data_IF_556397504388
#
_entry.id   IF_556397504388
#
_cell.length_a   1.000
_cell.length_b   1.000
_cell.length_c   1.000
_cell.angle_alpha   90.00
_cell.angle_beta   90.00
_cell.angle_gamma   90.00
#
_symmetry.space_group_name_H-M   'P 1'
#
loop_
_entity.id
_entity.type
_entity.pdbx_description
1 polymer ?
#
# COMPACT_ATOMS: atom_id res chain seq x y z
N UNK A 1 -2.57 -6.63 -13.69
CA UNK A 1 -2.97 -5.21 -13.35
C UNK A 1 -3.63 -5.34 -12.33
N UNK A 2 -4.15 -4.07 -11.45
CA UNK A 2 -5.09 -4.18 -10.51
C UNK A 2 -6.25 -3.49 -10.68
N UNK A 3 -6.75 -4.69 -10.17
CA UNK A 3 -8.61 -4.92 -10.29
C UNK A 3 -9.02 -4.75 -9.27
N UNK A 4 -10.52 -4.23 -9.14
CA UNK A 4 -11.15 -4.01 -7.62
C UNK A 4 -11.99 -5.38 -7.75
N UNK A 5 -11.73 -5.28 -6.03
CA UNK A 5 -12.26 -6.98 -5.14
C UNK A 5 -13.64 -6.51 -4.07
N UNK A 6 -14.57 -7.30 -4.67
CA UNK A 6 -15.60 -7.10 -4.16
C UNK A 6 -15.25 -7.07 -2.27
N UNK A 7 -15.43 -5.75 -1.71
CA UNK A 7 -15.22 -6.46 -0.05
C UNK A 7 -16.42 -6.21 0.69
N UNK A 8 -16.05 -6.40 1.99
CA UNK A 8 -16.93 -6.26 3.17
C UNK A 8 -17.15 -4.97 3.17
N UNK A 9 -18.42 -3.83 3.69
CA UNK A 9 -18.23 -2.83 4.27
C UNK A 9 -18.98 -3.03 5.89
N UNK A 10 -18.71 -2.55 6.54
CA UNK A 10 -18.49 -2.58 8.30
C UNK A 10 -19.29 -1.30 8.71
N UNK A 11 -20.88 -1.39 9.02
CA UNK A 11 -21.15 -0.32 9.18
C UNK A 11 -20.19 0.55 10.78
N UNK A 12 -20.30 1.90 10.38
CA UNK A 12 -18.92 2.85 11.22
C UNK A 12 -17.62 3.00 10.71
N UNK A 13 -17.48 1.65 9.89
CA UNK A 13 -16.30 2.07 9.22
C UNK A 13 -16.01 2.80 8.23
N UNK A 14 -15.18 3.45 7.75
CA UNK A 14 -15.42 4.52 6.46
C UNK A 14 -15.36 3.60 5.40
N UNK A 15 -15.07 4.01 4.18
CA UNK A 15 -15.84 3.32 2.49
C UNK A 15 -14.78 2.58 2.27
N UNK A 16 -14.32 1.28 3.07
CA UNK A 16 -12.99 0.23 2.44
C UNK A 16 -13.05 -0.03 1.16
N UNK A 17 -11.92 0.01 -0.09
CA UNK A 17 -11.63 -0.42 -1.03
C UNK A 17 -11.08 -1.16 -1.19
N UNK A 18 -10.73 -2.33 -1.94
CA UNK A 18 -9.48 -3.45 -2.28
C UNK A 18 -9.22 -3.39 -4.09
N UNK A 19 -7.74 -3.25 -4.44
CA UNK A 19 -7.78 -3.61 -5.11
C UNK A 19 -6.53 -5.03 -5.85
N UNK A 20 -6.51 -5.54 -6.10
CA UNK A 20 -5.29 -6.55 -6.55
C UNK A 20 -5.03 -6.90 -7.38
N UNK A 21 -3.88 -7.59 -7.82
CA UNK A 21 -2.91 -8.56 -8.91
C UNK A 21 -2.34 -9.13 -8.46
N UNK A 22 -1.16 -10.06 -9.16
CA UNK A 22 -0.57 -10.99 -8.72
C UNK A 22 0.50 -10.37 -7.76
N UNK A 23 1.01 -9.29 -7.93
CA UNK A 23 1.76 -8.50 -6.99
C UNK A 23 1.83 -7.82 -6.21
N UNK A 24 0.47 -6.63 -6.00
CA UNK A 24 -0.05 -5.90 -5.39
C UNK A 24 -1.09 -6.39 -4.74
N UNK A 25 -1.31 -6.08 -2.87
CA UNK A 25 -2.58 -5.41 -2.86
C UNK A 25 -2.97 -4.61 -2.08
N UNK A 26 -3.39 -3.64 -2.98
CA UNK A 26 -4.30 -2.19 -2.83
C UNK A 26 -5.70 -1.86 -1.66
N UNK A 27 -5.66 -1.64 -0.68
CA UNK A 27 -6.31 -0.94 0.30
C UNK A 27 -6.82 0.24 0.90
N UNK A 28 -7.06 0.87 0.36
CA UNK A 28 -7.72 2.06 0.76
C UNK A 28 -9.17 2.30 1.69
N UNK A 29 -8.94 3.42 2.34
CA UNK A 29 -9.93 4.02 3.38
C UNK A 29 -10.41 5.86 2.88
N UNK A 30 -11.31 5.47 2.15
CA UNK A 30 -12.37 6.62 1.57
C UNK A 30 -13.05 7.51 3.05
N UNK A 31 -12.45 8.76 3.29
CA UNK A 31 -13.23 9.67 4.03
C UNK A 31 -14.29 10.54 2.67
N UNK A 32 -14.89 11.74 3.19
CA UNK A 32 -15.97 12.31 2.57
C UNK A 32 -15.23 13.30 2.03
N UNK A 33 -14.25 13.47 2.27
CA UNK A 33 -13.19 14.60 1.27
C UNK A 33 -12.35 13.92 0.27
N UNK A 34 -11.31 13.32 0.99
CA UNK A 34 -10.04 12.78 0.89
C UNK A 34 -9.87 10.62 1.20
N UNK A 35 -9.00 10.55 0.99
CA UNK A 35 -8.55 8.80 1.57
C UNK A 35 -7.94 8.88 2.83
N UNK A 36 -8.57 8.53 3.50
CA UNK A 36 -7.96 8.38 5.15
C UNK A 36 -6.90 7.87 5.57
N UNK A 37 -6.68 6.33 4.70
CA UNK A 37 -5.65 5.68 5.34
C UNK A 37 -5.30 4.78 3.54
N UNK A 38 -4.31 4.58 3.62
CA UNK A 38 -3.91 3.22 2.64
C UNK A 38 -2.92 2.06 3.14
N UNK A 39 -3.14 1.08 2.78
CA UNK A 39 -2.08 0.02 2.44
C UNK A 39 -1.89 -0.66 1.60
N UNK A 40 -0.69 -0.33 0.98
CA UNK A 40 -0.07 -1.05 0.21
C UNK A 40 0.91 -2.53 0.46
N UNK A 41 0.49 -3.37 0.18
CA UNK A 41 1.11 -4.88 -0.18
C UNK A 41 1.56 -5.06 -1.39
N UNK A 42 2.98 -5.21 -1.06
CA UNK A 42 3.80 -5.74 -2.62
C UNK A 42 4.64 -6.46 -2.62
N UNK A 43 5.34 -7.86 -3.35
CA UNK A 43 6.18 -8.71 -4.34
C UNK A 43 5.95 -10.05 -2.85
N UNK A 44 4.46 -9.92 -3.33
CA UNK A 44 3.53 -10.96 -2.64
C UNK A 44 4.02 -12.49 -3.07
N UNK A 45 4.87 -12.60 -3.95
CA UNK A 45 6.18 -13.97 -4.06
C UNK A 45 7.58 -13.77 -4.04
N UNK A 46 8.00 -13.10 -3.63
CA UNK A 46 9.25 -12.68 -3.05
C UNK A 46 9.26 -12.28 -1.70
N UNK A 47 10.40 -11.17 -1.58
CA UNK A 47 10.55 -10.41 -0.17
C UNK A 47 8.77 -10.11 -0.21
N UNK A 48 7.61 -10.03 0.53
CA UNK A 48 6.59 -9.07 0.87
C UNK A 48 6.80 -8.31 2.17
N UNK A 49 6.51 -6.92 1.25
CA UNK A 49 6.55 -5.69 2.42
C UNK A 49 5.24 -5.26 2.36
N UNK A 50 4.82 -4.42 3.33
CA UNK A 50 3.60 -4.05 3.43
C UNK A 50 4.06 -2.01 3.72
N UNK A 51 3.21 -1.32 2.80
CA UNK A 51 3.51 0.18 3.05
C UNK A 51 1.80 0.63 3.61
N UNK A 52 2.10 1.37 4.87
CA UNK A 52 0.83 1.77 5.33
C UNK A 52 0.98 3.39 5.58
N UNK A 53 -0.30 3.78 5.24
CA UNK A 53 0.08 5.30 5.38
C UNK A 53 -1.31 5.58 6.01
N UNK A 54 -1.54 6.67 7.12
CA UNK A 54 -2.62 6.82 7.72
C UNK A 54 -2.00 9.08 8.16
N UNK A 55 -3.34 9.63 7.65
CA UNK A 55 -3.33 10.96 8.45
C UNK A 55 -2.67 11.61 9.57
N UNK A 56 -2.43 10.90 10.57
CA UNK A 56 -2.12 10.62 12.06
C UNK A 56 -0.98 10.17 12.26
N UNK A 57 -0.23 9.28 11.54
CA UNK A 57 0.65 8.41 11.59
C UNK A 57 1.58 8.58 10.92
N UNK A 58 1.42 8.93 9.25
CA UNK A 58 2.70 8.72 8.63
C UNK A 58 2.91 7.94 7.56
N UNK A 59 3.72 7.56 6.92
CA UNK A 59 4.58 6.12 6.80
C UNK A 59 4.94 5.58 7.85
N UNK A 60 5.10 4.20 7.43
CA UNK A 60 4.95 2.76 8.21
C UNK A 60 5.02 1.56 7.06
N UNK A 61 6.71 1.36 6.93
CA UNK A 61 6.85 0.56 5.94
C UNK A 61 7.53 -0.86 6.74
N UNK A 62 7.28 -1.84 6.69
CA UNK A 62 7.92 -3.22 6.97
C UNK A 62 7.64 -4.29 6.18
N UNK A 63 9.29 -5.55 6.02
CA UNK A 63 8.62 -6.53 5.69
C UNK A 63 7.75 -7.41 6.38
N UNK A 64 6.73 -8.40 5.47
CA UNK A 64 5.89 -9.27 6.12
C UNK A 64 6.32 -10.66 5.80
N UNK A 65 6.93 -11.29 7.30
CA UNK A 65 7.23 -12.41 7.35
C UNK A 65 6.49 -13.46 6.90
N UNK A 66 6.74 -14.78 5.69
CA UNK A 66 5.52 -15.87 5.54
C UNK A 66 5.93 -16.64 6.57
N UNK A 67 4.21 -16.63 6.99
CA UNK A 67 4.63 -17.76 8.54
C UNK A 67 2.78 -17.11 9.30
N UNK A 68 1.93 -16.37 9.18
CA UNK A 68 1.06 -15.53 9.44
C UNK A 68 -0.08 -14.65 9.00
N UNK A 69 -0.84 -15.64 7.62
CA UNK A 69 -1.40 -14.89 6.78
C UNK A 69 -3.24 -15.07 7.49
N UNK A 70 -2.98 -13.71 8.55
CA UNK A 70 -3.98 -13.29 9.01
C UNK A 70 -4.35 -11.82 10.32
N UNK A 71 -3.13 -11.45 9.97
CA UNK A 71 -2.91 -9.98 10.68
C UNK A 71 -1.95 -9.17 10.34
N UNK A 72 -2.00 -8.20 10.18
CA UNK A 72 -1.02 -7.05 10.28
C UNK A 72 -0.67 -6.55 12.25
N UNK A 73 -1.18 -7.49 12.93
CA UNK A 73 -0.71 -7.44 14.37
C UNK A 73 0.57 -7.83 14.41
N UNK A 74 1.42 -8.61 13.38
CA UNK A 74 2.98 -9.03 13.58
C UNK A 74 4.11 -8.19 12.23
N UNK A 75 3.52 -6.95 11.89
CA UNK A 75 4.36 -6.17 11.19
C UNK A 75 5.53 -5.80 12.18
N UNK A 76 6.48 -5.99 12.36
CA UNK A 76 7.78 -5.46 13.01
C UNK A 76 8.20 -4.44 12.29
N UNK A 77 7.81 -2.83 13.14
CA UNK A 77 8.67 -1.62 11.90
C UNK A 77 10.18 -2.11 12.36
N UNK A 78 10.66 -2.20 11.22
CA UNK A 78 11.82 -2.13 10.53
C UNK A 78 12.70 -0.69 10.72
N UNK A 79 13.41 -0.61 11.04
CA UNK A 79 14.62 0.33 10.84
C UNK A 79 15.67 -0.47 9.95
N UNK A 80 15.19 -0.62 8.49
CA UNK A 80 16.35 -0.89 7.72
C UNK A 80 17.09 -0.33 6.67
N UNK A 81 18.43 -0.34 7.89
CA UNK A 81 19.89 0.18 7.22
C UNK A 81 19.80 -0.58 5.97
N UNK A 82 19.82 0.72 4.88
CA UNK A 82 20.54 0.34 3.54
C UNK A 82 20.44 -1.05 3.01
N UNK A 83 18.79 -1.68 2.57
CA UNK A 83 19.47 -2.97 2.20
C UNK A 83 18.20 -3.76 1.23
N UNK A 84 17.11 -3.16 1.10
CA UNK A 84 16.38 -3.64 0.11
C UNK A 84 15.29 -2.83 -0.84
N UNK A 85 14.82 -1.91 0.19
CA UNK A 85 14.11 -0.75 -0.39
C UNK A 85 14.34 -0.08 -1.77
N UNK A 86 13.84 -0.69 -2.74
CA UNK A 86 13.34 0.04 -4.45
C UNK A 86 12.45 0.97 -4.82
N UNK A 87 12.43 1.95 -4.23
CA UNK A 87 11.17 2.48 -4.58
C UNK A 87 11.15 3.17 -6.16
N UNK A 88 12.43 3.32 -6.83
CA UNK A 88 12.32 2.89 -8.02
C UNK A 88 11.29 2.21 -8.95
N UNK A 89 11.79 0.72 -8.36
CA UNK A 89 11.06 -0.67 -8.76
C UNK A 89 9.40 -0.35 -8.33
N UNK A 90 9.33 -0.12 -6.96
CA UNK A 90 7.91 -0.15 -6.89
C UNK A 90 6.91 1.37 -7.46
N UNK A 91 7.64 2.14 -7.35
CA UNK A 91 6.47 3.31 -8.74
C UNK A 91 6.57 3.16 -9.66
N UNK A 92 7.20 1.97 -10.35
CA UNK A 92 7.42 1.52 -12.09
C UNK A 92 6.56 0.60 -11.80
N UNK A 93 6.35 -0.58 -11.62
CA UNK A 93 5.57 -1.39 -10.94
C UNK A 93 4.22 -1.13 -10.50
N UNK A 94 3.91 -0.40 -9.85
CA UNK A 94 2.92 0.39 -9.35
C UNK A 94 2.16 1.26 -10.73
N UNK A 95 3.14 2.05 -11.62
CA UNK A 95 2.71 2.80 -12.38
C UNK A 95 2.14 2.13 -13.72
N UNK A 96 2.67 0.70 -13.35
CA UNK A 96 2.37 0.07 -15.24
C UNK A 96 0.75 -0.96 -14.40
N UNK A 97 1.11 -1.35 -13.22
CA UNK A 97 -0.04 -2.01 -13.10
C UNK A 97 -1.48 -1.36 -12.82
N UNK A 98 -1.46 0.08 -12.05
CA UNK A 98 -2.48 0.76 -12.33
C UNK A 98 -3.30 1.29 -12.89
N UNK A 99 -2.85 0.92 -14.34
CA UNK A 99 -3.12 1.61 -15.57
C UNK A 99 -4.83 1.50 -15.68
N UNK A 100 -5.80 0.09 -14.80
CA UNK A 100 -7.03 0.58 -14.96
C UNK A 100 -8.09 0.95 -13.72
N UNK A 101 -6.78 1.55 -12.96
CA UNK A 101 -7.43 2.16 -12.07
C UNK A 101 -7.96 3.51 -12.16
N UNK A 102 -9.18 3.87 -11.75
CA UNK A 102 -9.70 4.92 -11.48
C UNK A 102 -8.36 6.37 -11.21
N UNK A 103 -8.69 7.35 -12.41
CA UNK A 103 -7.40 8.61 -12.48
C UNK A 103 -7.62 9.16 -10.96
N UNK A 104 -8.39 9.29 -9.36
CA UNK A 104 -8.25 10.00 -8.69
C UNK A 104 -7.63 8.48 -7.56
N UNK A 105 -7.97 7.89 -7.58
CA UNK A 105 -7.13 6.94 -7.09
C UNK A 105 -5.64 6.67 -7.36
N UNK A 106 -5.62 6.74 -8.79
CA UNK A 106 -4.30 6.18 -9.23
C UNK A 106 -3.26 7.69 -9.26
N UNK A 107 -4.03 8.53 -9.10
CA UNK A 107 -3.03 9.89 -8.85
C UNK A 107 -2.83 10.03 -7.72
N UNK A 108 -3.66 10.00 -6.42
CA UNK A 108 -3.75 9.81 -5.16
C UNK A 108 -2.39 8.73 -4.64
N UNK A 109 -2.07 7.57 -5.13
CA UNK A 109 -1.42 6.87 -4.71
C UNK A 109 -0.17 6.72 -4.95
N UNK A 110 0.23 7.25 -6.88
CA UNK A 110 1.32 7.94 -6.89
C UNK A 110 1.61 9.03 -6.02
N UNK A 111 1.09 9.83 -5.61
CA UNK A 111 1.41 11.29 -4.67
C UNK A 111 2.06 10.65 -3.66
N UNK A 112 1.50 9.80 -3.13
CA UNK A 112 1.71 8.98 -1.60
C UNK A 112 2.93 7.84 -1.56
N UNK A 113 2.62 7.05 -2.92
CA UNK A 113 4.60 6.48 -3.27
C UNK A 113 5.58 7.64 -3.61
N UNK A 114 5.56 8.57 -4.10
CA UNK A 114 6.41 9.86 -4.52
C UNK A 114 6.93 10.50 -3.21
N UNK A 115 6.20 10.75 -2.19
CA UNK A 115 6.48 11.43 -0.84
C UNK A 115 6.87 10.12 0.23
N UNK A 116 6.93 9.19 0.29
CA UNK A 116 7.16 8.38 0.77
C UNK A 116 8.73 7.54 0.56
N UNK A 117 8.82 7.30 -1.20
CA UNK A 117 10.13 7.16 -1.53
C UNK A 117 10.99 8.76 -1.35
N UNK A 118 10.77 9.66 -1.32
CA UNK A 118 11.52 10.91 -0.73
C UNK A 118 12.04 11.26 0.66
N UNK A 119 11.01 10.35 1.37
CA UNK A 119 11.28 10.58 2.74
C UNK A 119 12.25 9.38 3.11
N UNK A 120 12.70 8.44 2.49
CA UNK A 120 13.87 7.15 2.23
C UNK A 120 15.23 7.30 2.13
N UNK A 121 15.14 8.41 1.27
CA UNK A 121 16.39 8.64 0.27
C UNK A 121 17.72 9.43 0.89
N UNK A 122 16.99 9.89 2.49
CA UNK A 122 17.69 11.03 3.36
C UNK A 122 18.56 10.64 4.79
#
# INVERSE_FOLDING_TARGET
>A
MLREETVRQNKGEPLRRWFADDYFDLILWEGDEDFLQMQLCYDRSGDEHALVWTEKKGYLHFRVDEGELGSLKKASPMMVDDGSFDGAKLRREFAARSRGLEPSVRRWVKRRLREFCGLRQE
#
